data_IF_513031876384
#
_entry.id   IF_513031876384
#
_cell.length_a   1.000
_cell.length_b   1.000
_cell.length_c   1.000
_cell.angle_alpha   90.00
_cell.angle_beta   90.00
_cell.angle_gamma   90.00
#
_symmetry.space_group_name_H-M   'P 1'
#
loop_
_entity.id
_entity.type
_entity.pdbx_description
1 polymer ?
#
# COMPACT_ATOMS: atom_id res chain seq x y z
N UNK A 1 1.61 -34.77 -6.08
CA UNK A 1 1.01 -33.71 -5.16
C UNK A 1 0.28 -34.12 -3.53
N UNK A 2 0.91 -33.72 -3.00
CA UNK A 2 1.04 -34.71 -1.36
C UNK A 2 0.24 -33.50 -0.47
N UNK A 3 -0.80 -34.04 -0.30
CA UNK A 3 -1.11 -33.46 1.11
C UNK A 3 -0.71 -33.36 2.25
N UNK A 4 -0.67 -31.69 3.23
CA UNK A 4 -0.34 -31.37 4.33
C UNK A 4 -1.15 -32.54 5.42
N UNK A 5 -0.61 -33.75 6.10
CA UNK A 5 -1.50 -34.02 6.97
C UNK A 5 -1.75 -33.38 8.60
N UNK A 6 -2.50 -34.11 8.98
CA UNK A 6 -2.99 -33.58 10.54
C UNK A 6 -1.67 -33.09 11.46
N UNK A 7 -1.07 -32.22 11.72
CA UNK A 7 -0.11 -32.02 12.91
C UNK A 7 -0.45 -32.86 14.33
N UNK A 8 0.12 -34.12 14.70
CA UNK A 8 -0.58 -34.76 15.51
C UNK A 8 0.23 -33.82 16.89
N UNK A 9 -0.51 -33.73 17.53
CA UNK A 9 -0.13 -32.96 19.06
C UNK A 9 -0.10 -34.07 19.76
N UNK A 10 1.35 -33.60 19.78
CA UNK A 10 1.96 -34.66 21.04
C UNK A 10 2.62 -33.80 22.22
N UNK A 11 1.47 -34.71 23.38
CA UNK A 11 1.40 -34.04 24.48
C UNK A 11 2.54 -34.00 25.33
N UNK A 12 2.85 -32.75 26.44
CA UNK A 12 4.01 -33.17 26.62
C UNK A 12 4.44 -33.82 28.22
N UNK A 13 5.12 -33.79 28.51
CA UNK A 13 5.07 -35.49 29.52
C UNK A 13 4.68 -34.92 31.35
N UNK A 14 3.78 -35.62 31.74
CA UNK A 14 3.13 -34.65 32.79
C UNK A 14 4.66 -34.87 34.14
N UNK A 15 4.61 -33.56 34.31
CA UNK A 15 5.50 -33.15 35.04
C UNK A 15 5.13 -33.55 36.50
N UNK A 16 4.00 -34.05 36.70
CA UNK A 16 3.83 -34.21 37.80
C UNK A 16 3.25 -35.60 39.10
N UNK A 17 4.94 -36.09 39.50
CA UNK A 17 5.04 -37.05 40.21
C UNK A 17 6.34 -36.65 41.09
N UNK A 18 6.21 -35.89 42.17
CA UNK A 18 7.07 -36.45 43.45
C UNK A 18 6.62 -37.18 44.09
N UNK A 19 7.65 -38.26 44.34
CA UNK A 19 7.30 -39.55 45.31
C UNK A 19 7.09 -39.14 46.61
N UNK A 20 5.55 -39.51 47.01
CA UNK A 20 5.33 -39.35 48.26
C UNK A 20 6.44 -40.16 49.40
N UNK A 21 7.41 -40.98 48.88
CA UNK A 21 7.98 -41.55 49.88
C UNK A 21 8.71 -40.27 50.28
N UNK A 22 9.39 -38.80 49.72
CA UNK A 22 10.05 -38.11 50.18
C UNK A 22 9.26 -37.29 50.53
N UNK A 23 8.19 -36.83 50.98
CA UNK A 23 7.00 -35.86 51.63
C UNK A 23 6.47 -36.35 52.94
N UNK A 24 6.77 -37.95 52.88
CA UNK A 24 6.49 -38.63 54.28
C UNK A 24 7.56 -38.01 55.34
N UNK A 25 8.84 -38.23 54.92
CA UNK A 25 10.19 -37.80 55.81
C UNK A 25 10.03 -36.80 56.07
N UNK A 26 9.73 -35.49 55.84
CA UNK A 26 9.67 -33.96 55.90
C UNK A 26 8.60 -34.05 57.69
N UNK A 27 9.92 -33.20 58.38
CA UNK A 27 9.08 -32.44 59.46
C UNK A 27 8.29 -31.60 59.44
N UNK A 28 7.48 -31.20 60.13
CA UNK A 28 6.46 -30.19 60.17
C UNK A 28 6.76 -29.20 59.85
N UNK A 29 7.77 -28.50 60.14
CA UNK A 29 8.77 -27.75 59.28
C UNK A 29 9.14 -27.34 58.26
N UNK A 30 9.52 -28.34 57.94
CA UNK A 30 10.06 -28.74 56.57
C UNK A 30 9.23 -28.74 55.54
N UNK A 31 7.69 -29.28 55.82
CA UNK A 31 6.85 -29.29 54.60
C UNK A 31 6.68 -27.37 54.88
N UNK A 32 5.88 -26.51 55.73
CA UNK A 32 5.77 -25.60 55.94
C UNK A 32 6.54 -24.43 54.82
N UNK A 33 8.06 -24.98 55.27
CA UNK A 33 9.17 -24.24 53.86
C UNK A 33 9.72 -24.28 52.54
N UNK A 34 8.50 -25.51 52.23
CA UNK A 34 8.45 -26.21 50.99
C UNK A 34 7.51 -25.60 50.21
N UNK A 35 6.29 -25.42 51.33
CA UNK A 35 4.94 -24.66 50.38
C UNK A 35 4.98 -23.00 50.58
N UNK A 36 6.07 -22.50 51.39
CA UNK A 36 6.25 -20.82 51.22
C UNK A 36 6.95 -20.91 50.07
N UNK A 37 7.96 -21.68 49.71
CA UNK A 37 8.90 -21.63 49.05
C UNK A 37 8.55 -21.90 47.54
N UNK A 38 7.61 -22.87 47.26
CA UNK A 38 6.68 -23.39 46.52
C UNK A 38 5.74 -22.10 45.51
N UNK A 39 5.08 -21.06 46.70
CA UNK A 39 3.86 -20.28 46.67
C UNK A 39 4.81 -19.07 46.21
N UNK A 40 6.14 -18.54 46.97
CA UNK A 40 7.05 -17.35 46.53
C UNK A 40 7.47 -17.73 44.66
N UNK A 41 7.70 -18.90 44.55
CA UNK A 41 8.07 -18.98 43.20
C UNK A 41 7.30 -19.14 42.09
N UNK A 42 5.91 -19.93 42.70
CA UNK A 42 4.92 -19.61 41.89
C UNK A 42 4.36 -17.82 41.38
N UNK A 43 4.48 -16.95 42.55
CA UNK A 43 4.27 -15.60 42.71
C UNK A 43 5.13 -15.04 41.75
N UNK A 44 6.34 -15.13 41.89
CA UNK A 44 7.63 -14.59 41.15
C UNK A 44 7.57 -15.16 39.75
N UNK A 45 7.10 -16.21 39.04
CA UNK A 45 6.67 -16.69 37.75
C UNK A 45 5.50 -15.98 37.48
N UNK A 46 4.35 -16.08 37.94
CA UNK A 46 3.45 -15.37 37.37
C UNK A 46 3.64 -13.87 37.65
N UNK A 47 4.38 -12.79 37.90
CA UNK A 47 4.61 -11.62 37.74
C UNK A 47 5.65 -11.38 36.47
N UNK A 48 6.92 -12.03 36.36
CA UNK A 48 7.31 -12.49 35.34
C UNK A 48 6.91 -12.64 33.96
N UNK A 49 5.60 -13.70 34.22
CA UNK A 49 4.49 -13.84 32.70
C UNK A 49 3.91 -12.35 32.72
N UNK A 50 3.11 -12.20 33.07
CA UNK A 50 2.58 -10.99 33.35
C UNK A 50 3.12 -9.48 32.86
N UNK A 51 5.14 -9.73 33.45
CA UNK A 51 5.78 -8.19 32.90
C UNK A 51 5.61 -8.47 31.20
N UNK A 52 5.92 -10.15 30.81
CA UNK A 52 6.32 -10.47 29.23
C UNK A 52 4.98 -10.11 28.12
N UNK A 53 3.74 -10.60 28.68
CA UNK A 53 3.01 -10.04 28.47
C UNK A 53 2.45 -8.71 28.02
N UNK A 54 2.37 -8.03 29.04
CA UNK A 54 2.49 -6.38 28.71
C UNK A 54 3.58 -5.37 28.06
N UNK A 55 4.97 -6.20 27.97
CA UNK A 55 5.62 -5.74 27.19
C UNK A 55 5.35 -6.04 25.57
N UNK A 56 4.59 -7.31 25.50
CA UNK A 56 4.83 -7.47 24.26
C UNK A 56 3.01 -6.90 23.71
N UNK A 57 2.04 -6.59 24.19
CA UNK A 57 0.89 -5.48 23.96
C UNK A 57 1.54 -4.76 23.81
N UNK A 58 2.36 -3.70 24.28
CA UNK A 58 3.12 -2.44 24.32
C UNK A 58 4.22 -2.63 22.65
N UNK A 59 4.51 -3.58 22.51
CA UNK A 59 5.35 -3.72 21.17
C UNK A 59 4.21 -3.72 20.07
N UNK A 60 3.49 -4.59 20.03
CA UNK A 60 2.07 -4.62 19.39
C UNK A 60 1.63 -3.44 19.33
N UNK A 61 1.18 -2.27 20.09
CA UNK A 61 0.49 -1.57 19.81
C UNK A 61 1.28 -0.29 19.87
N UNK A 62 2.87 -0.15 19.89
CA UNK A 62 3.63 0.34 19.25
C UNK A 62 4.12 -0.08 17.38
N UNK A 63 3.72 -1.18 17.13
CA UNK A 63 3.88 -1.15 15.63
C UNK A 63 3.17 -0.92 15.34
N UNK A 64 1.64 -1.38 16.06
CA UNK A 64 0.65 -0.96 15.01
C UNK A 64 0.41 0.28 15.01
N UNK A 65 0.89 1.71 15.48
CA UNK A 65 0.60 3.05 15.59
C UNK A 65 2.13 3.10 14.42
N UNK A 66 2.88 2.63 14.44
CA UNK A 66 3.68 2.59 13.40
C UNK A 66 3.44 2.60 11.96
N UNK A 67 2.90 1.21 12.15
CA UNK A 67 2.07 0.70 10.52
C UNK A 67 1.09 1.85 10.41
N UNK A 68 -0.24 2.25 11.15
CA UNK A 68 -0.83 3.57 10.86
C UNK A 68 -0.53 4.92 10.37
N UNK A 69 0.95 5.48 11.01
CA UNK A 69 1.15 6.60 10.60
C UNK A 69 1.72 6.39 9.17
N UNK A 70 2.57 5.37 8.89
CA UNK A 70 3.27 5.01 7.79
C UNK A 70 2.48 4.85 6.57
N UNK A 71 1.18 4.39 6.83
CA UNK A 71 -0.33 4.33 5.88
C UNK A 71 -0.76 5.37 5.59
N UNK A 72 -0.88 6.38 6.44
CA UNK A 72 -1.48 7.90 6.73
C UNK A 72 -0.40 8.82 5.74
N UNK A 73 1.09 8.71 6.20
CA UNK A 73 1.79 8.90 5.35
C UNK A 73 2.42 8.91 3.87
N UNK A 74 1.60 7.79 3.64
CA UNK A 74 1.64 7.05 2.24
C UNK A 74 0.48 7.50 1.22
N UNK A 75 -0.86 7.52 1.62
CA UNK A 75 -1.83 8.33 1.81
C UNK A 75 -1.69 9.53 1.48
N UNK A 76 -1.44 10.20 1.98
CA UNK A 76 -1.01 11.69 1.52
C UNK A 76 0.23 11.87 0.75
N UNK A 77 0.70 11.17 0.15
CA UNK A 77 2.00 11.73 -0.28
C UNK A 77 1.16 10.82 -2.25
N UNK A 78 0.30 10.03 -1.84
CA UNK A 78 -0.30 9.24 -3.43
C UNK A 78 -1.20 10.39 -3.73
N UNK A 79 -2.05 11.01 -2.52
CA UNK A 79 -2.69 12.47 -2.79
C UNK A 79 -2.20 13.37 -3.74
N UNK A 80 -1.32 13.82 -3.29
CA UNK A 80 -0.23 15.30 -3.88
C UNK A 80 0.03 14.13 -4.65
N UNK A 81 0.91 13.21 -5.33
CA UNK A 81 0.98 12.84 -6.68
C UNK A 81 0.52 12.43 -7.76
N UNK A 82 -1.23 12.45 -7.05
CA UNK A 82 -2.10 12.06 -7.87
C UNK A 82 -3.12 13.20 -8.20
N UNK A 83 -2.52 14.44 -7.46
CA UNK A 83 -3.40 15.49 -7.69
C UNK A 83 -3.48 16.40 -8.87
N UNK A 84 -4.80 16.80 -9.31
CA UNK A 84 -5.17 17.24 -10.44
C UNK A 84 -4.49 18.44 -11.12
N UNK A 85 -4.05 18.24 -11.92
CA UNK A 85 -3.24 19.00 -13.21
C UNK A 85 -4.41 19.64 -14.34
N UNK A 86 -4.29 20.86 -14.82
CA UNK A 86 -4.90 21.29 -15.53
C UNK A 86 -4.39 22.12 -16.55
N UNK A 87 -5.19 22.11 -17.85
CA UNK A 87 -4.33 23.40 -19.28
C UNK A 87 -5.92 23.83 -19.87
N UNK A 88 -5.84 24.79 -20.43
CA UNK A 88 -6.75 25.46 -21.27
C UNK A 88 -6.54 24.51 -22.98
N UNK A 89 -7.81 24.48 -23.29
CA UNK A 89 -7.33 24.30 -24.81
C UNK A 89 -7.53 25.20 -25.58
N UNK A 90 -7.21 25.15 -26.99
CA UNK A 90 -7.19 26.04 -28.25
C UNK A 90 -8.60 26.53 -28.08
N UNK A 91 -8.12 27.80 -28.52
CA UNK A 91 -9.52 28.71 -28.75
C UNK A 91 -9.94 27.88 -30.08
N UNK A 92 -11.39 27.98 -30.16
CA UNK A 92 -12.34 26.63 -31.09
C UNK A 92 -11.72 25.76 -31.37
N UNK A 93 -11.95 25.16 -30.02
CA UNK A 93 -11.94 23.69 -30.36
C UNK A 93 -13.32 22.94 -29.83
N UNK A 94 -14.01 22.27 -31.19
CA UNK A 94 -14.94 22.16 -30.90
C UNK A 94 -15.30 20.47 -30.74
N UNK A 95 -14.07 20.11 -31.20
CA UNK A 95 -13.98 18.31 -30.50
C UNK A 95 -13.51 17.98 -29.82
N UNK A 96 -14.19 17.43 -28.64
CA UNK A 96 -13.26 16.81 -27.45
C UNK A 96 -12.09 15.93 -27.76
N UNK A 97 -12.24 15.36 -28.58
CA UNK A 97 -11.39 13.99 -29.28
C UNK A 97 -10.03 14.80 -30.30
N UNK A 98 -10.34 15.76 -30.60
CA UNK A 98 -9.65 16.45 -31.70
C UNK A 98 -8.02 16.02 -31.44
N UNK A 99 -6.97 16.24 -32.73
CA UNK A 99 -6.03 16.24 -32.77
C UNK A 99 -5.05 17.69 -31.39
N UNK A 100 -6.09 18.81 -31.74
CA UNK A 100 -5.30 19.81 -31.05
C UNK A 100 -5.21 19.57 -29.42
N UNK A 101 -6.33 18.92 -28.82
CA UNK A 101 -6.72 18.63 -27.46
C UNK A 101 -5.64 17.34 -27.48
N UNK A 102 -5.43 16.17 -27.60
CA UNK A 102 -4.59 14.93 -27.79
C UNK A 102 -3.35 15.92 -27.44
N UNK A 103 -3.02 17.04 -28.79
CA UNK A 103 -1.35 17.20 -28.49
C UNK A 103 -1.05 18.33 -27.34
N UNK A 104 -2.33 19.05 -26.68
CA UNK A 104 -2.50 19.63 -25.53
C UNK A 104 -2.38 18.81 -24.09
N UNK A 105 -2.79 17.99 -24.21
CA UNK A 105 -2.80 16.40 -23.11
C UNK A 105 -1.15 16.22 -23.39
N UNK A 106 -0.87 15.69 -23.92
CA UNK A 106 0.38 14.83 -24.67
C UNK A 106 1.41 16.29 -23.81
N UNK A 107 1.46 17.57 -24.63
CA UNK A 107 2.64 18.41 -24.11
C UNK A 107 2.49 19.07 -22.34
N UNK A 108 1.13 19.16 -21.70
CA UNK A 108 0.66 18.86 -20.42
C UNK A 108 1.57 18.04 -19.55
N UNK A 109 1.10 16.51 -19.63
CA UNK A 109 1.47 15.17 -19.23
C UNK A 109 3.19 15.37 -19.53
N UNK A 110 3.75 15.69 -20.61
CA UNK A 110 5.20 15.57 -20.95
C UNK A 110 5.77 16.77 -19.89
N UNK A 111 5.50 17.62 -19.61
CA UNK A 111 5.98 18.90 -18.52
C UNK A 111 5.83 18.44 -17.51
N UNK A 112 4.73 18.19 -16.79
CA UNK A 112 4.67 17.03 -15.52
C UNK A 112 5.43 16.21 -15.20
N UNK A 113 6.13 15.17 -16.14
CA UNK A 113 6.80 13.93 -16.48
C UNK A 113 8.36 14.76 -16.17
N UNK A 114 8.88 15.62 -16.80
CA UNK A 114 9.72 16.55 -16.99
C UNK A 114 10.45 17.30 -15.55
N UNK A 115 9.11 17.43 -14.71
CA UNK A 115 8.97 18.08 -13.34
C UNK A 115 9.92 17.37 -12.60
N UNK A 116 8.90 15.80 -12.51
CA UNK A 116 9.51 14.77 -11.80
C UNK A 116 10.57 14.44 -11.91
N UNK A 117 11.12 13.97 -13.26
CA UNK A 117 12.63 13.53 -14.02
C UNK A 117 13.73 14.78 -13.03
N UNK A 118 13.68 15.97 -13.56
CA UNK A 118 14.52 17.06 -12.88
C UNK A 118 14.38 17.14 -11.00
N UNK A 119 13.44 16.33 -10.43
CA UNK A 119 13.16 15.80 -9.27
C UNK A 119 13.83 15.00 -8.92
N UNK A 120 14.20 14.18 -9.81
CA UNK A 120 14.92 12.44 -9.49
C UNK A 120 13.76 11.48 -9.25
N UNK A 121 12.98 11.82 -9.34
CA UNK A 121 11.30 10.72 -8.89
C UNK A 121 10.96 9.42 -9.89
N UNK A 122 11.99 9.66 -10.79
CA UNK A 122 11.96 8.81 -12.35
C UNK A 122 13.10 8.03 -12.11
N UNK A 123 13.16 6.96 -12.52
CA UNK A 123 14.18 5.46 -12.88
C UNK A 123 15.09 6.42 -14.24
N UNK A 124 14.28 6.82 -14.77
CA UNK A 124 15.39 7.76 -16.47
C UNK A 124 14.60 8.76 -16.88
N UNK A 125 15.15 9.18 -17.73
CA UNK A 125 14.39 10.04 -18.85
C UNK A 125 13.35 9.94 -19.32
N UNK A 126 12.82 10.98 -20.09
CA UNK A 126 11.18 10.82 -20.32
C UNK A 126 11.14 10.85 -22.02
N UNK A 127 11.08 9.75 -22.46
CA UNK A 127 11.34 9.15 -24.27
C UNK A 127 9.87 9.97 -24.87
N UNK A 128 8.89 9.70 -24.56
CA UNK A 128 7.68 10.17 -25.25
C UNK A 128 6.56 10.08 -24.44
N UNK A 129 5.36 10.71 -24.92
CA UNK A 129 3.98 10.78 -24.29
C UNK A 129 2.97 10.24 -25.55
N UNK A 130 1.82 9.23 -24.68
CA UNK A 130 1.02 8.97 -25.73
C UNK A 130 -0.19 9.10 -25.10
N UNK A 131 -1.48 9.75 -25.88
CA UNK A 131 -2.47 9.80 -25.10
C UNK A 131 -3.81 9.29 -26.02
N UNK A 132 -4.73 8.41 -25.70
CA UNK A 132 -5.53 7.66 -26.57
C UNK A 132 -7.10 8.18 -25.62
N UNK A 133 -8.25 8.44 -26.73
CA UNK A 133 -9.25 8.56 -25.95
C UNK A 133 -10.02 7.34 -25.67
N UNK A 134 -10.64 7.53 -24.38
CA UNK A 134 -11.54 6.44 -24.18
C UNK A 134 -12.73 6.29 -24.80
N UNK A 135 -13.37 5.41 -25.61
CA UNK A 135 -14.25 5.70 -26.56
C UNK A 135 -15.34 5.85 -25.75
N UNK A 136 -15.93 5.14 -24.87
CA UNK A 136 -17.13 4.89 -24.60
C UNK A 136 -17.75 6.13 -23.57
N UNK A 137 -16.07 6.82 -23.04
CA UNK A 137 -16.64 8.13 -22.20
C UNK A 137 -16.84 9.63 -23.41
N UNK A 138 -17.06 9.18 -24.38
CA UNK A 138 -17.06 10.44 -24.64
C UNK A 138 -18.24 11.23 -25.18
N UNK A 139 -18.92 12.29 -25.11
CA UNK A 139 -19.81 13.10 -25.59
C UNK A 139 -19.88 14.02 -26.40
N UNK A 140 -20.56 15.07 -26.88
CA UNK A 140 -20.17 16.01 -27.35
C UNK A 140 -19.51 17.10 -27.03
N UNK A 141 -19.65 17.04 -26.02
CA UNK A 141 -18.84 18.13 -24.91
C UNK A 141 -17.60 17.45 -23.71
N UNK A 142 -17.30 16.71 -23.84
CA UNK A 142 -16.75 15.84 -22.91
C UNK A 142 -15.93 14.78 -23.41
N UNK A 143 -14.55 14.39 -23.02
CA UNK A 143 -14.14 12.95 -23.36
C UNK A 143 -13.17 12.46 -22.42
N UNK A 144 -12.87 11.54 -22.17
CA UNK A 144 -11.92 10.43 -21.32
C UNK A 144 -11.09 10.37 -22.32
N UNK A 145 -9.37 10.47 -21.25
CA UNK A 145 -8.35 9.82 -22.20
C UNK A 145 -7.23 9.23 -21.47
N UNK A 146 -6.97 8.22 -21.65
CA UNK A 146 -5.70 7.25 -21.03
C UNK A 146 -4.30 7.88 -21.95
N UNK A 147 -3.32 8.64 -20.81
CA UNK A 147 -2.30 8.83 -21.62
C UNK A 147 -0.50 8.06 -20.66
N UNK A 148 -0.05 7.60 -21.45
CA UNK A 148 1.19 6.94 -20.84
C UNK A 148 2.39 7.43 -21.43
N UNK A 149 3.30 7.68 -20.21
CA UNK A 149 4.62 8.65 -20.33
C UNK A 149 5.68 7.46 -20.52
N UNK A 150 5.97 7.20 -21.50
CA UNK A 150 7.11 5.78 -21.64
C UNK A 150 8.88 6.50 -20.89
N UNK A 151 9.29 5.98 -20.36
CA UNK A 151 10.88 6.58 -19.62
C UNK A 151 11.64 5.22 -19.64
N UNK A 152 12.80 5.87 -19.85
CA UNK A 152 14.03 4.81 -20.36
C UNK A 152 14.41 3.89 -18.72
N UNK A 153 14.20 2.81 -19.17
CA UNK A 153 14.99 2.34 -17.48
C UNK A 153 16.35 1.40 -17.85
N UNK A 154 16.36 1.36 -16.78
CA UNK A 154 18.18 0.37 -17.03
C UNK A 154 17.53 -1.28 -17.56
N UNK A 155 18.25 -1.88 -18.54
CA UNK A 155 17.70 -2.95 -18.86
C UNK A 155 17.34 -3.76 -17.87
N UNK A 156 15.94 -4.28 -18.02
CA UNK A 156 15.25 -5.54 -18.14
C UNK A 156 15.78 -6.49 -19.08
N UNK A 157 16.23 -7.96 -19.16
CA UNK A 157 16.51 -8.46 -19.96
C UNK A 157 15.13 -8.81 -20.41
N UNK A 158 13.88 -8.13 -20.15
CA UNK A 158 12.49 -8.28 -21.03
C UNK A 158 12.03 -6.90 -21.49
N UNK A 159 12.32 -6.70 -22.84
CA UNK A 159 11.08 -5.61 -23.24
C UNK A 159 10.14 -5.25 -22.77
N UNK A 160 10.10 -5.03 -21.49
CA UNK A 160 9.04 -4.59 -20.89
C UNK A 160 9.11 -2.71 -21.15
N UNK A 161 8.43 -2.40 -21.75
CA UNK A 161 8.02 -0.67 -21.86
C UNK A 161 7.70 -0.33 -20.53
N UNK A 162 8.76 0.33 -19.62
CA UNK A 162 8.41 1.13 -18.24
C UNK A 162 7.89 2.34 -18.52
N UNK A 163 6.83 2.85 -17.65
CA UNK A 163 6.04 3.85 -17.78
C UNK A 163 5.12 4.38 -16.79
N UNK A 164 4.38 5.76 -16.96
CA UNK A 164 3.41 6.10 -15.62
C UNK A 164 2.52 6.48 -16.69
N UNK A 165 1.25 5.51 -16.16
CA UNK A 165 -0.16 6.05 -16.56
C UNK A 165 -1.02 7.15 -15.73
N UNK A 166 -1.59 7.84 -16.60
CA UNK A 166 -2.39 8.73 -16.34
C UNK A 166 -4.35 9.31 -17.01
N UNK A 167 -4.74 9.16 -16.06
CA UNK A 167 -6.16 9.77 -16.58
C UNK A 167 -6.22 11.26 -17.08
N UNK A 168 -7.07 11.11 -17.88
CA UNK A 168 -7.55 12.70 -18.19
C UNK A 168 -8.70 13.01 -18.62
N UNK A 169 -9.51 14.26 -18.16
CA UNK A 169 -10.97 14.46 -18.64
C UNK A 169 -10.71 15.91 -19.64
N UNK A 170 -11.47 15.79 -20.30
CA UNK A 170 -11.48 17.34 -21.04
C UNK A 170 -13.17 17.73 -21.23
N UNK A 171 -13.38 18.89 -20.85
CA UNK A 171 -14.73 19.73 -20.95
C UNK A 171 -14.48 20.63 -21.73
N UNK A 172 -15.25 20.35 -23.13
CA UNK A 172 -15.42 21.71 -24.08
C UNK A 172 -16.00 23.22 -23.33
N UNK A 173 -17.21 23.01 -22.09
CA UNK A 173 -17.67 23.89 -21.69
C UNK A 173 -17.13 24.92 -21.07
N UNK A 174 -16.07 24.10 -20.44
CA UNK A 174 -15.19 24.90 -19.40
C UNK A 174 -13.76 25.32 -20.60
N UNK A 175 -13.79 24.76 -21.47
CA UNK A 175 -12.26 25.47 -22.47
C UNK A 175 -11.72 24.59 -21.70
N UNK A 176 -11.43 23.40 -20.93
CA UNK A 176 -10.38 22.74 -20.42
C UNK A 176 -9.83 21.35 -20.29
N UNK A 177 -9.30 20.78 -19.86
CA UNK A 177 -8.62 19.76 -19.50
C UNK A 177 -7.79 19.49 -18.40
N UNK A 178 -7.99 18.25 -17.49
CA UNK A 178 -7.49 18.10 -16.33
C UNK A 178 -7.35 16.42 -16.51
N UNK A 179 -5.52 16.71 -16.14
CA UNK A 179 -5.15 14.71 -15.89
C UNK A 179 -4.49 14.80 -14.20
N UNK A 180 -4.58 13.08 -13.83
CA UNK A 180 -4.35 12.93 -13.04
C UNK A 180 -3.18 12.15 -13.28
N UNK A 181 -2.07 11.73 -12.51
CA UNK A 181 -1.18 10.16 -12.84
C UNK A 181 -2.19 9.33 -11.61
N UNK A 182 -2.41 8.13 -12.65
CA UNK A 182 -2.72 6.58 -12.14
C UNK A 182 -1.44 5.99 -11.21
N UNK A 183 -2.11 5.08 -10.42
CA UNK A 183 -1.16 4.08 -9.69
C UNK A 183 -1.49 2.98 -9.82
N UNK A 184 -0.56 2.28 -10.83
CA UNK A 184 -0.63 0.66 -10.71
C UNK A 184 -1.46 0.04 -9.96
N UNK A 185 -2.47 -1.13 -9.84
CA UNK A 185 -2.51 -1.84 -9.27
C UNK A 185 -1.42 -3.02 -9.20
N UNK A 186 -0.97 -4.01 -7.78
CA UNK A 186 -0.01 -4.32 -7.60
C UNK A 186 -0.45 -5.65 -8.18
N UNK A 187 0.13 -6.50 -9.24
CA UNK A 187 0.38 -7.56 -9.92
C UNK A 187 -0.21 -8.35 -9.17
N UNK A 188 -0.29 -9.26 -7.68
CA UNK A 188 0.06 -9.79 -7.03
C UNK A 188 -1.17 -8.96 -5.73
N UNK A 189 -2.29 -9.79 -5.60
CA UNK A 189 -3.53 -9.46 -5.14
C UNK A 189 -2.93 -9.52 -3.11
N UNK A 190 -2.25 -10.33 -2.97
CA UNK A 190 -1.50 -10.60 -1.56
C UNK A 190 -0.46 -9.82 -1.39
N UNK A 191 -0.15 -8.61 -2.01
CA UNK A 191 1.15 -7.48 -0.93
C UNK A 191 0.51 -6.56 -0.33
N UNK A 192 0.50 -6.60 0.99
CA UNK A 192 0.04 -6.10 1.77
C UNK A 192 0.25 -4.76 1.93
N UNK A 193 0.83 -4.05 1.16
CA UNK A 193 2.05 -3.25 1.01
C UNK A 193 1.50 -1.93 -0.06
N UNK A 194 0.41 -1.75 -0.96
CA UNK A 194 -0.49 -0.90 -1.86
C UNK A 194 -1.62 -0.43 -1.35
N UNK A 195 -1.66 0.68 -0.86
CA UNK A 195 -3.27 1.51 -1.24
C UNK A 195 -3.31 1.95 -2.69
N UNK A 196 -4.54 1.61 -3.20
CA UNK A 196 -5.25 2.92 -4.06
C UNK A 196 -5.41 3.86 -4.54
N UNK A 197 -4.44 4.92 -3.99
CA UNK A 197 -5.07 6.23 -4.48
C UNK A 197 -5.91 6.74 -4.85
N UNK A 198 -7.39 7.15 -4.22
CA UNK A 198 -8.51 7.58 -5.48
C UNK A 198 -8.00 8.70 -6.24
N UNK A 199 -7.96 8.59 -7.46
CA UNK A 199 -7.67 9.01 -8.64
C UNK A 199 -9.25 10.52 -8.47
N UNK A 200 -8.67 11.68 -8.68
CA UNK A 200 -9.84 12.83 -8.10
C UNK A 200 -10.75 12.26 -9.62
N UNK A 201 -12.26 12.81 -9.34
CA UNK A 201 -13.48 12.82 -10.45
C UNK A 201 -13.11 13.85 -11.11
N UNK A 202 -11.92 15.07 -10.84
CA UNK A 202 -11.67 15.89 -11.92
C UNK A 202 -11.14 15.32 -13.24
N UNK A 203 -10.42 14.20 -13.59
CA UNK A 203 -9.79 13.28 -13.62
C UNK A 203 -9.98 12.38 -14.89
N UNK A 204 -11.50 11.50 -14.10
CA UNK A 204 -11.89 10.47 -14.40
C UNK A 204 -13.59 10.66 -15.64
N UNK A 205 -13.71 10.19 -16.02
CA UNK A 205 -15.07 10.12 -17.03
C UNK A 205 -16.43 9.81 -15.49
N UNK A 206 -17.15 10.49 -15.85
CA UNK A 206 -17.99 10.26 -14.53
C UNK A 206 -18.57 8.73 -15.07
N UNK A 207 -18.84 8.03 -14.05
CA UNK A 207 -19.24 6.43 -14.16
C UNK A 207 -20.97 6.59 -14.31
N UNK A 208 -20.82 7.01 -15.14
CA UNK A 208 -22.56 6.46 -16.17
C UNK A 208 -23.33 4.95 -15.06
#
# INVERSE_FOLDING_TARGET
MASPGPDRYEPLPPFTKLPRWLLGKLSRRGRIRLGVGSAVVAVLLGIAIAAQMRSGQRDLEAADAASDRSKAALQDALAEDQRPRRVRLPAGTTDPASAAVVSALERGVRRDMRLRERAGLLDGPVRSVACEPVRESRTPTTAAFFCFAHVTGARSNYDIELGHGFSAKVDLNAGSAAWCKRNPRPLHPDTAYYEEGKVSAACLPESG
#
